data_IF_435899536321
#
_entry.id   IF_435899536321
#
_cell.length_a   1.000
_cell.length_b   1.000
_cell.length_c   1.000
_cell.angle_alpha   90.00
_cell.angle_beta   90.00
_cell.angle_gamma   90.00
#
_symmetry.space_group_name_H-M   'P 1'
#
loop_
_entity.id
_entity.type
_entity.pdbx_description
1 polymer ?
#
# COMPACT_ATOMS: atom_id res chain seq x y z
N UNK A 1 9.50 -16.31 49.98
CA UNK A 1 9.92 -15.11 48.73
C UNK A 1 9.05 -16.00 47.63
N UNK A 2 7.85 -15.77 47.19
CA UNK A 2 7.64 -16.18 45.96
C UNK A 2 7.60 -15.26 44.66
N UNK A 3 8.56 -15.83 44.17
CA UNK A 3 8.38 -15.24 42.79
C UNK A 3 7.26 -14.75 42.16
N UNK A 4 6.45 -14.05 42.02
CA UNK A 4 5.78 -13.61 41.02
C UNK A 4 6.24 -13.75 39.69
N UNK A 5 6.20 -14.87 38.57
CA UNK A 5 6.28 -14.52 37.38
C UNK A 5 5.10 -13.93 36.25
N UNK A 6 5.64 -12.96 36.12
CA UNK A 6 4.84 -12.03 35.26
C UNK A 6 4.55 -12.44 33.93
N UNK A 7 3.85 -13.07 33.55
CA UNK A 7 3.52 -13.92 32.30
C UNK A 7 3.18 -12.76 31.57
N UNK A 8 4.42 -12.03 31.20
CA UNK A 8 3.90 -11.23 29.90
C UNK A 8 4.06 -11.57 28.01
N UNK A 9 2.67 -12.14 28.41
CA UNK A 9 1.46 -12.11 27.51
C UNK A 9 1.80 -11.28 26.51
N UNK A 10 2.37 -10.95 24.94
CA UNK A 10 2.48 -9.82 24.11
C UNK A 10 0.93 -9.29 23.77
N UNK A 11 0.51 -8.75 23.80
CA UNK A 11 -1.13 -8.04 23.64
C UNK A 11 -1.36 -8.97 21.89
N UNK A 12 -2.42 -9.12 22.02
CA UNK A 12 -2.92 -10.34 20.64
C UNK A 12 -2.71 -9.07 19.53
N UNK A 13 -2.47 -9.64 18.44
CA UNK A 13 -2.12 -8.50 16.91
C UNK A 13 -3.74 -8.18 17.10
N UNK A 14 -3.72 -7.05 16.36
CA UNK A 14 -5.16 -6.73 15.93
C UNK A 14 -5.44 -7.73 14.93
N UNK A 15 -6.90 -7.54 14.85
CA UNK A 15 -7.81 -8.26 13.66
C UNK A 15 -7.13 -8.32 12.17
N UNK A 16 -6.70 -6.84 12.10
CA UNK A 16 -6.21 -6.77 10.63
C UNK A 16 -5.07 -7.19 10.38
N UNK A 17 -4.36 -7.94 11.05
CA UNK A 17 -3.27 -8.47 11.24
C UNK A 17 -3.24 -10.35 10.76
N UNK A 18 -4.61 -10.88 10.84
CA UNK A 18 -4.87 -12.13 10.70
C UNK A 18 -4.44 -12.58 9.29
N UNK A 19 -3.62 -14.12 9.40
CA UNK A 19 -3.01 -14.78 8.58
C UNK A 19 -3.45 -14.43 6.83
N UNK A 20 -2.55 -14.35 6.05
CA UNK A 20 -3.27 -14.82 4.75
C UNK A 20 -3.68 -16.02 4.56
N UNK A 21 -4.77 -16.49 3.69
CA UNK A 21 -5.45 -17.38 3.36
C UNK A 21 -4.15 -18.58 2.91
N UNK A 22 -3.61 -19.77 3.66
CA UNK A 22 -3.46 -20.64 3.05
C UNK A 22 -4.03 -21.29 1.44
N UNK A 23 -3.35 -22.03 0.35
CA UNK A 23 -4.32 -23.15 -0.42
C UNK A 23 -4.26 -24.36 0.69
N UNK A 24 -3.45 -24.64 1.43
CA UNK A 24 -3.99 -25.90 2.40
C UNK A 24 -5.30 -25.87 3.08
N UNK A 25 -5.38 -24.65 3.15
CA UNK A 25 -7.14 -24.51 4.16
C UNK A 25 -8.04 -25.37 3.34
N UNK A 26 -8.84 -26.07 3.83
CA UNK A 26 -10.14 -27.32 3.40
C UNK A 26 -10.96 -26.64 2.18
N UNK A 27 -11.48 -25.14 2.92
CA UNK A 27 -12.61 -24.09 2.51
C UNK A 27 -12.12 -23.70 0.94
N UNK A 28 -10.10 -23.20 1.08
CA UNK A 28 -9.85 -22.61 -0.10
C UNK A 28 -9.47 -23.59 -0.92
N UNK A 29 -8.92 -24.94 -0.69
CA UNK A 29 -8.49 -25.44 -1.37
C UNK A 29 -9.57 -26.15 -2.50
N UNK A 30 -10.96 -26.48 -1.43
CA UNK A 30 -12.29 -27.13 -2.23
C UNK A 30 -12.81 -25.80 -3.43
N UNK A 31 -12.43 -24.54 -3.11
CA UNK A 31 -12.89 -23.29 -4.05
C UNK A 31 -11.66 -23.21 -5.24
N UNK A 32 -10.30 -23.49 -4.92
CA UNK A 32 -9.31 -23.79 -6.23
C UNK A 32 -9.89 -24.88 -7.01
N UNK A 33 -9.89 -26.31 -6.54
CA UNK A 33 -10.35 -27.06 -7.46
C UNK A 33 -11.85 -27.11 -8.08
N UNK A 34 -12.65 -26.43 -7.62
CA UNK A 34 -14.00 -26.08 -8.09
C UNK A 34 -13.76 -24.76 -9.37
N UNK A 35 -13.44 -24.05 -9.03
CA UNK A 35 -12.37 -22.91 -10.35
C UNK A 35 -11.51 -23.27 -11.05
N UNK A 36 -11.00 -24.24 -10.79
CA UNK A 36 -9.57 -24.87 -11.86
C UNK A 36 -10.61 -25.97 -12.57
N UNK A 37 -11.14 -26.42 -11.93
CA UNK A 37 -11.89 -27.59 -12.62
C UNK A 37 -11.12 -28.27 -13.33
N UNK A 38 -9.82 -29.26 -12.91
CA UNK A 38 -8.83 -29.89 -13.33
C UNK A 38 -7.44 -29.37 -13.98
N UNK A 39 -7.87 -27.88 -14.53
CA UNK A 39 -6.89 -27.12 -14.97
C UNK A 39 -5.18 -27.02 -13.62
N UNK A 40 -4.06 -26.84 -14.13
CA UNK A 40 -3.61 -26.57 -13.09
C UNK A 40 -3.56 -25.18 -12.37
N UNK A 41 -2.82 -25.48 -11.48
CA UNK A 41 -2.37 -23.75 -10.53
C UNK A 41 -1.46 -23.94 -9.51
N UNK A 42 -1.15 -22.32 -9.45
CA UNK A 42 -0.02 -21.99 -8.51
C UNK A 42 -0.12 -20.44 -7.92
N UNK A 43 0.30 -20.82 -6.29
CA UNK A 43 0.26 -19.68 -5.39
C UNK A 43 1.22 -18.67 -6.20
N UNK A 44 0.92 -17.47 -6.77
CA UNK A 44 1.94 -16.20 -7.11
C UNK A 44 2.40 -15.50 -6.27
N UNK A 45 1.86 -15.77 -4.97
CA UNK A 45 2.26 -14.99 -3.93
C UNK A 45 1.46 -14.12 -3.07
N UNK A 46 1.85 -12.77 -2.82
CA UNK A 46 1.02 -11.40 -2.31
C UNK A 46 1.30 -11.60 -0.59
N UNK A 47 2.17 -10.72 -0.08
CA UNK A 47 1.70 -10.55 1.51
C UNK A 47 0.49 -10.61 2.23
N UNK A 48 -0.36 -9.93 1.80
CA UNK A 48 -1.88 -9.53 1.90
C UNK A 48 -3.00 -10.50 1.65
N UNK A 49 -3.24 -10.90 0.33
CA UNK A 49 -4.18 -11.95 -0.13
C UNK A 49 -2.94 -12.85 -0.81
N UNK A 50 -4.14 -13.97 -0.82
CA UNK A 50 -3.87 -15.06 -1.64
C UNK A 50 -4.03 -15.22 -2.69
N UNK A 51 -3.21 -15.14 -3.24
CA UNK A 51 -3.15 -15.14 -5.09
C UNK A 51 -2.74 -16.49 -5.45
N UNK A 52 -4.03 -17.12 -6.56
CA UNK A 52 -3.67 -17.87 -6.79
C UNK A 52 -3.76 -18.22 -8.81
N UNK A 53 -2.95 -18.46 -9.32
CA UNK A 53 -3.03 -18.42 -10.77
C UNK A 53 -3.71 -20.01 -11.18
N UNK A 54 -4.40 -19.75 -12.34
CA UNK A 54 -5.25 -20.86 -13.00
C UNK A 54 -4.88 -21.26 -14.05
N UNK A 55 -4.51 -22.26 -14.69
CA UNK A 55 -4.19 -22.11 -15.87
C UNK A 55 -5.25 -22.55 -16.83
N UNK A 56 -6.34 -21.77 -16.88
CA UNK A 56 -7.77 -22.12 -17.22
C UNK A 56 -7.32 -21.43 -19.34
N UNK A 57 -8.41 -21.33 -19.67
CA UNK A 57 -8.08 -20.53 -21.13
C UNK A 57 -9.38 -19.64 -21.46
N UNK A 58 -9.28 -18.53 -21.13
CA UNK A 58 -8.06 -17.56 -20.25
C UNK A 58 -7.02 -18.01 -19.39
N UNK A 59 -5.95 -17.81 -19.00
CA UNK A 59 -5.86 -18.17 -17.60
C UNK A 59 -6.32 -16.86 -16.93
N UNK A 60 -6.63 -16.91 -15.42
CA UNK A 60 -6.90 -16.24 -14.09
C UNK A 60 -5.88 -16.06 -13.00
N UNK A 61 -6.82 -15.05 -11.97
CA UNK A 61 -6.31 -15.12 -10.72
C UNK A 61 -7.56 -15.51 -9.93
N UNK A 62 -7.73 -16.32 -9.22
CA UNK A 62 -8.12 -16.31 -7.81
C UNK A 62 -8.01 -15.48 -6.80
N UNK A 63 -8.35 -14.65 -6.13
CA UNK A 63 -8.11 -14.05 -5.38
C UNK A 63 -8.72 -14.06 -3.84
N UNK A 64 -8.38 -14.31 -2.62
CA UNK A 64 -8.89 -14.64 -1.82
C UNK A 64 -8.36 -14.02 0.03
N UNK A 65 -8.92 -12.65 -0.19
CA UNK A 65 -8.90 -11.54 0.88
C UNK A 65 -8.87 -11.88 2.32
N UNK A 66 -8.19 -11.06 3.10
CA UNK A 66 -8.16 -10.78 4.74
C UNK A 66 -9.68 -11.10 5.65
N UNK A 67 -9.76 -11.66 6.07
CA UNK A 67 -10.92 -11.75 6.78
C UNK A 67 -11.31 -10.72 7.50
N UNK A 68 -11.22 -9.40 7.46
CA UNK A 68 -11.27 -8.31 8.05
C UNK A 68 -11.81 -7.25 6.81
N UNK A 69 -11.61 -7.99 5.21
CA UNK A 69 -12.22 -7.03 4.30
C UNK A 69 -13.43 -7.75 4.18
N UNK A 70 -14.28 -6.05 3.74
CA UNK A 70 -15.66 -6.41 3.98
C UNK A 70 -16.46 -6.67 2.44
N UNK A 71 -17.03 -7.52 2.49
CA UNK A 71 -17.97 -7.27 1.09
C UNK A 71 -18.06 -6.15 0.18
N UNK A 72 -18.50 -4.78 1.15
CA UNK A 72 -18.86 -3.59 0.44
C UNK A 72 -17.65 -3.31 -0.85
N UNK A 73 -16.44 -3.67 0.29
CA UNK A 73 -15.12 -2.95 -0.50
C UNK A 73 -14.80 -3.60 -1.63
N UNK A 74 -15.14 -5.26 -1.42
CA UNK A 74 -14.58 -6.01 -2.60
C UNK A 74 -15.91 -5.60 -3.71
N UNK A 75 -16.47 -5.22 -3.79
CA UNK A 75 -17.24 -5.05 -4.14
C UNK A 75 -17.59 -3.70 -5.19
N UNK A 76 -16.71 -2.56 -4.62
CA UNK A 76 -16.41 -0.87 -4.70
C UNK A 76 -15.61 -1.14 -5.75
N UNK A 77 -14.50 -2.08 -5.29
CA UNK A 77 -12.79 -1.90 -6.18
C UNK A 77 -13.14 -2.93 -7.00
N UNK A 78 -13.96 -4.29 -7.56
CA UNK A 78 -14.68 -4.65 -8.84
C UNK A 78 -15.12 -3.31 -9.56
N UNK A 79 -15.90 -2.84 -8.71
CA UNK A 79 -16.80 -1.89 -10.24
C UNK A 79 -15.48 -0.86 -10.39
N UNK A 80 -14.69 -0.30 -9.92
CA UNK A 80 -13.60 0.41 -10.20
C UNK A 80 -12.75 -0.16 -10.91
N UNK A 81 -12.64 -1.34 -10.87
CA UNK A 81 -11.66 -1.69 -12.21
C UNK A 81 -12.15 -1.52 -13.35
N UNK A 82 -13.66 -2.10 -13.54
CA UNK A 82 -14.58 -2.56 -14.27
C UNK A 82 -14.64 -0.79 -15.00
N UNK A 83 -14.95 0.16 -14.51
CA UNK A 83 -14.48 1.49 -14.89
C UNK A 83 -13.01 2.06 -15.48
N UNK A 84 -11.93 1.29 -15.11
CA UNK A 84 -10.96 1.90 -15.16
C UNK A 84 -10.72 0.71 -16.55
N UNK A 85 -11.08 -0.22 -17.18
CA UNK A 85 -11.00 -0.54 -18.46
C UNK A 85 -11.78 0.50 -19.85
N UNK A 86 -12.05 1.17 -19.36
CA UNK A 86 -12.74 2.30 -20.23
C UNK A 86 -11.62 3.55 -20.45
N UNK A 87 -10.62 3.55 -19.58
CA UNK A 87 -9.22 4.40 -19.67
C UNK A 87 -8.00 3.39 -20.20
N UNK A 88 -6.86 4.43 -20.24
CA UNK A 88 -5.56 4.22 -20.60
C UNK A 88 -4.79 3.55 -19.93
N UNK A 89 -5.24 3.21 -18.20
CA UNK A 89 -4.76 2.81 -17.56
C UNK A 89 -4.77 1.18 -17.06
N UNK A 90 -4.19 0.28 -18.08
CA UNK A 90 -3.97 -1.64 -17.34
C UNK A 90 -4.29 -1.61 -16.00
N UNK A 91 -5.41 -2.38 -15.71
CA UNK A 91 -5.64 -3.05 -14.59
C UNK A 91 -6.56 -4.66 -14.28
N UNK A 92 -6.80 -4.94 -13.86
CA UNK A 92 -7.16 -6.70 -14.35
C UNK A 92 -8.29 -6.59 -14.04
N UNK A 93 -9.19 -7.11 -15.35
CA UNK A 93 -10.48 -7.08 -15.16
C UNK A 93 -11.03 -8.26 -13.98
N UNK A 94 -12.08 -7.77 -13.62
CA UNK A 94 -12.83 -9.02 -12.87
C UNK A 94 -13.89 -10.00 -13.51
N UNK A 95 -14.20 -10.70 -12.75
CA UNK A 95 -14.90 -12.05 -13.59
C UNK A 95 -15.38 -12.40 -13.02
N UNK A 96 -16.59 -12.73 -13.42
CA UNK A 96 -17.74 -13.36 -12.37
C UNK A 96 -17.83 -15.17 -11.78
N UNK A 97 -17.77 -15.97 -11.14
CA UNK A 97 -17.66 -17.11 -10.88
C UNK A 97 -18.57 -17.56 -11.08
N UNK A 98 -19.10 -18.48 -11.78
CA UNK A 98 -20.58 -19.23 -11.66
C UNK A 98 -21.49 -18.30 -11.50
N UNK A 99 -21.78 -17.06 -12.65
CA UNK A 99 -22.39 -16.12 -12.20
C UNK A 99 -22.75 -15.05 -10.89
N UNK A 100 -21.57 -15.35 -10.16
CA UNK A 100 -21.67 -14.44 -9.39
C UNK A 100 -20.13 -13.53 -8.97
N UNK A 101 -20.03 -12.74 -8.40
CA UNK A 101 -19.42 -11.34 -8.79
C UNK A 101 -18.26 -12.19 -7.43
N UNK A 102 -18.42 -12.39 -6.42
CA UNK A 102 -17.80 -12.80 -5.10
C UNK A 102 -18.45 -13.90 -4.60
N UNK A 103 -17.34 -14.61 -3.91
CA UNK A 103 -17.91 -15.99 -3.20
C UNK A 103 -17.54 -15.76 -1.62
N UNK A 104 -18.12 -16.36 -0.61
CA UNK A 104 -17.74 -16.68 0.59
C UNK A 104 -17.09 -17.75 0.47
N UNK A 105 -15.87 -17.62 1.11
CA UNK A 105 -14.65 -18.79 1.50
C UNK A 105 -14.70 -18.63 2.95
N UNK A 106 -15.04 -19.24 3.93
CA UNK A 106 -15.33 -19.09 5.63
C UNK A 106 -15.84 -17.92 6.11
N UNK A 107 -14.54 -17.47 6.43
CA UNK A 107 -14.59 -16.00 6.87
C UNK A 107 -14.04 -14.90 5.70
N UNK A 108 -13.91 -15.45 4.81
CA UNK A 108 -13.10 -14.55 4.09
C UNK A 108 -14.02 -14.28 2.25
N UNK A 109 -13.63 -13.44 1.89
CA UNK A 109 -14.20 -13.24 0.55
C UNK A 109 -13.19 -13.49 -0.82
N UNK A 110 -13.72 -13.94 -1.87
CA UNK A 110 -12.87 -14.38 -2.46
C UNK A 110 -13.17 -13.88 -4.66
N UNK A 111 -12.49 -13.50 -5.34
CA UNK A 111 -13.06 -12.82 -6.31
C UNK A 111 -11.79 -13.38 -7.69
N UNK A 112 -12.59 -13.78 -8.64
CA UNK A 112 -11.69 -13.90 -10.22
C UNK A 112 -11.63 -12.92 -10.60
N UNK A 113 -10.09 -12.26 -10.80
CA UNK A 113 -9.87 -12.00 -12.29
C UNK A 113 -9.16 -12.12 -13.29
N UNK A 114 -8.61 -11.79 -14.66
CA UNK A 114 -7.96 -11.88 -15.53
C UNK A 114 -7.00 -12.19 -15.14
N UNK A 115 -5.68 -13.17 -15.34
CA UNK A 115 -4.24 -12.78 -15.22
C UNK A 115 -3.57 -12.16 -16.45
N UNK A 116 -3.28 -11.40 -16.29
CA UNK A 116 -2.08 -10.04 -17.07
C UNK A 116 -0.51 -10.84 -16.98
N UNK A 117 -0.39 -11.47 -17.77
CA UNK A 117 1.36 -11.50 -18.08
C UNK A 117 2.10 -10.50 -18.43
N UNK A 118 3.20 -10.19 -17.30
CA UNK A 118 3.71 -9.40 -17.40
C UNK A 118 4.95 -9.67 -17.02
N UNK A 119 6.36 -9.00 -16.64
CA UNK A 119 7.13 -8.57 -16.33
C UNK A 119 7.79 -7.74 -15.73
N UNK A 120 8.63 -8.20 -14.42
CA UNK A 120 8.74 -7.53 -13.22
C UNK A 120 9.28 -6.09 -14.12
N UNK A 121 9.65 -4.61 -13.81
CA UNK A 121 10.26 -3.56 -14.81
C UNK A 121 11.21 -3.73 -13.22
N UNK A 122 12.43 -3.28 -14.08
CA UNK A 122 13.91 -3.30 -13.74
C UNK A 122 13.84 -1.88 -12.25
N UNK A 123 14.85 -2.40 -11.48
CA UNK A 123 15.04 -1.07 -10.43
C UNK A 123 16.04 -0.34 -10.94
N UNK A 124 15.40 0.31 -11.96
CA UNK A 124 16.74 1.48 -12.54
C UNK A 124 15.88 2.99 -12.91
N UNK A 125 16.88 3.72 -13.29
CA UNK A 125 16.27 4.77 -13.41
C UNK A 125 14.91 5.41 -14.88
N UNK A 126 14.81 4.42 -15.95
CA UNK A 126 14.40 4.98 -16.66
C UNK A 126 12.88 4.57 -16.36
N UNK A 127 12.57 3.35 -15.24
CA UNK A 127 11.94 2.42 -14.82
C UNK A 127 11.09 3.27 -13.83
N UNK A 128 12.13 3.93 -12.65
CA UNK A 128 11.43 5.00 -11.74
C UNK A 128 11.25 6.40 -12.41
N UNK A 129 11.30 6.82 -13.53
CA UNK A 129 10.78 7.65 -14.79
C UNK A 129 9.37 7.45 -14.81
N UNK A 130 9.63 6.62 -15.35
CA UNK A 130 8.20 6.18 -16.06
C UNK A 130 7.27 5.44 -15.37
N UNK A 131 7.58 5.04 -13.65
CA UNK A 131 6.60 4.29 -12.86
C UNK A 131 5.84 6.20 -12.05
N UNK A 132 6.70 7.31 -12.53
CA UNK A 132 6.04 8.34 -11.38
C UNK A 132 4.81 8.87 -13.06
N UNK A 133 5.33 8.71 -14.49
CA UNK A 133 4.46 9.12 -15.64
C UNK A 133 3.23 8.49 -15.11
N UNK A 134 3.26 6.94 -14.85
CA UNK A 134 2.16 5.91 -14.81
C UNK A 134 1.32 6.10 -13.36
N UNK A 135 1.95 7.21 -12.45
CA UNK A 135 0.92 7.19 -11.46
C UNK A 135 0.29 8.47 -11.41
N UNK A 136 0.91 9.76 -12.45
CA UNK A 136 -0.08 10.81 -12.78
C UNK A 136 -0.50 10.11 -13.44
N UNK A 137 -0.59 9.33 -14.83
CA UNK A 137 -1.79 8.39 -15.59
C UNK A 137 -3.09 8.10 -14.70
N UNK A 138 -2.61 7.05 -13.72
CA UNK A 138 -3.44 6.53 -12.57
C UNK A 138 -4.73 7.73 -11.70
N UNK A 139 -3.67 8.83 -11.19
CA UNK A 139 -4.14 9.67 -10.60
C UNK A 139 -5.41 10.49 -11.42
N UNK A 140 -5.36 10.65 -13.12
CA UNK A 140 -6.02 11.02 -14.00
C UNK A 140 -6.98 10.25 -14.29
N UNK A 141 -6.91 9.15 -14.67
CA UNK A 141 -7.75 7.94 -15.01
C UNK A 141 -8.73 7.70 -13.13
N UNK A 142 -8.10 7.41 -12.35
CA UNK A 142 -8.96 7.25 -10.94
C UNK A 142 -9.80 8.45 -11.06
N UNK A 143 -9.34 10.02 -10.95
CA UNK A 143 -10.29 10.98 -10.80
C UNK A 143 -11.18 10.71 -11.77
N UNK A 144 -10.95 10.87 -13.20
CA UNK A 144 -12.41 10.50 -13.92
C UNK A 144 -13.51 9.47 -13.96
N UNK A 145 -13.40 8.52 -13.24
CA UNK A 145 -13.95 7.09 -12.97
C UNK A 145 -14.40 7.04 -12.03
N UNK A 146 -14.31 8.13 -10.65
CA UNK A 146 -14.19 7.93 -9.32
C UNK A 146 -15.78 8.40 -9.15
N UNK A 147 -16.63 7.38 -8.74
CA UNK A 147 -17.60 7.38 -7.81
C UNK A 147 -17.53 7.27 -6.27
N UNK A 148 -18.29 8.61 -5.67
CA UNK A 148 -18.30 8.78 -4.69
C UNK A 148 -19.14 7.18 -3.84
N UNK A 149 -18.61 5.83 -3.85
CA UNK A 149 -18.83 4.81 -3.10
C UNK A 149 -19.12 4.82 -1.41
N UNK A 150 -19.48 4.79 -0.18
CA UNK A 150 -19.25 4.85 1.10
C UNK A 150 -17.99 4.00 0.69
N UNK A 151 -17.00 4.79 0.96
CA UNK A 151 -15.81 4.09 1.34
C UNK A 151 -15.83 3.44 2.67
N UNK A 152 -15.93 2.28 2.94
CA UNK A 152 -15.88 1.78 3.98
C UNK A 152 -14.39 2.14 4.56
N UNK A 153 -14.16 2.60 5.67
CA UNK A 153 -12.82 3.41 5.70
C UNK A 153 -12.09 2.03 6.39
N UNK A 154 -11.23 1.55 4.70
CA UNK A 154 -10.01 1.15 5.26
C UNK A 154 -9.59 2.25 5.97
N UNK A 155 -9.26 1.85 8.18
CA UNK A 155 -9.04 3.27 8.52
C UNK A 155 -7.58 3.85 8.22
N UNK A 156 -7.83 5.05 7.89
CA UNK A 156 -6.85 6.13 7.57
C UNK A 156 -5.86 5.49 8.59
N UNK A 157 -4.50 4.60 8.09
CA UNK A 157 -3.60 4.17 9.56
C UNK A 157 -2.46 5.03 9.50
N UNK A 158 -2.81 6.40 8.70
CA UNK A 158 -1.39 7.32 8.71
C UNK A 158 -2.12 9.10 9.02
N UNK A 159 -3.38 8.57 9.61
CA UNK A 159 -3.34 10.05 10.55
C UNK A 159 -2.55 10.29 11.40
N UNK A 160 -2.53 11.57 11.95
CA UNK A 160 -1.27 11.51 13.23
C UNK A 160 -2.28 11.26 14.65
N UNK A 161 -3.38 10.79 14.80
CA UNK A 161 -3.90 10.47 15.62
C UNK A 161 -3.41 8.75 15.73
N UNK A 162 -3.91 8.19 14.64
CA UNK A 162 -3.61 6.72 14.40
C UNK A 162 -2.16 6.52 14.58
N UNK A 163 -1.08 7.68 14.22
CA UNK A 163 -0.01 7.44 14.56
C UNK A 163 0.65 7.55 16.06
N UNK A 164 -0.13 8.54 16.89
CA UNK A 164 0.17 8.32 18.25
C UNK A 164 -0.38 7.39 18.75
N UNK A 165 -1.42 6.79 18.27
CA UNK A 165 -1.99 5.24 19.07
C UNK A 165 -0.73 4.26 18.92
N UNK A 166 -0.33 4.19 17.56
CA UNK A 166 0.19 2.86 16.89
C UNK A 166 1.77 3.36 17.87
N UNK A 167 2.60 4.64 18.18
CA UNK A 167 3.53 4.84 18.82
C UNK A 167 3.45 4.29 20.23
N UNK A 168 2.50 4.75 20.82
CA UNK A 168 1.95 4.36 21.98
C UNK A 168 1.73 2.92 22.43
N UNK A 169 1.06 2.06 21.10
CA UNK A 169 1.43 0.68 21.45
C UNK A 169 2.32 -0.26 21.02
N UNK A 170 3.92 0.36 20.33
CA UNK A 170 4.66 0.30 20.13
C UNK A 170 5.92 0.07 21.38
N UNK A 171 5.56 1.28 21.48
CA UNK A 171 6.25 1.14 23.37
C UNK A 171 5.69 0.47 24.36
N UNK A 172 4.60 0.22 24.62
CA UNK A 172 4.17 -0.94 25.12
C UNK A 172 4.97 -2.86 25.09
N UNK A 173 4.15 -2.53 23.39
CA UNK A 173 5.17 -3.85 23.09
C UNK A 173 6.35 -4.26 23.20
N UNK A 174 7.22 -3.42 22.66
CA UNK A 174 8.88 -3.14 22.88
C UNK A 174 9.39 -3.48 23.84
N UNK A 175 8.97 -2.42 25.11
CA UNK A 175 9.40 -2.41 26.70
C UNK A 175 9.80 -0.97 26.78
N UNK A 176 10.78 -1.36 27.42
CA UNK A 176 11.59 -0.14 28.34
C UNK A 176 12.89 0.12 27.30
N UNK A 177 13.36 -0.70 26.62
CA UNK A 177 14.67 -0.44 25.72
C UNK A 177 14.17 0.35 24.46
N UNK A 178 12.77 0.82 24.09
CA UNK A 178 11.90 1.14 23.19
C UNK A 178 12.35 2.74 23.53
N UNK A 179 12.19 3.53 24.77
CA UNK A 179 12.24 4.76 25.20
C UNK A 179 12.82 5.37 23.98
N UNK A 180 14.14 5.35 24.29
CA UNK A 180 14.88 6.85 23.19
C UNK A 180 14.15 6.40 22.06
N UNK A 181 14.05 5.54 20.79
CA UNK A 181 13.28 5.84 19.59
C UNK A 181 12.02 5.95 19.93
N UNK A 182 11.24 6.06 20.73
CA UNK A 182 9.90 6.46 20.79
C UNK A 182 9.45 7.85 20.80
N UNK A 183 10.71 8.44 22.11
CA UNK A 183 11.04 9.19 22.17
C UNK A 183 10.99 10.56 20.77
N UNK A 184 12.01 10.00 20.14
CA UNK A 184 12.00 10.39 18.22
C UNK A 184 10.85 10.28 18.02
N UNK A 185 10.43 9.45 17.69
CA UNK A 185 8.86 9.35 16.97
C UNK A 185 7.63 10.44 17.72
N UNK A 186 7.72 10.37 18.93
CA UNK A 186 6.90 11.45 19.04
C UNK A 186 7.18 12.94 18.89
N UNK A 187 8.30 12.99 19.15
CA UNK A 187 9.20 14.35 18.44
C UNK A 187 8.86 14.41 17.61
N UNK A 188 9.17 14.20 16.16
CA UNK A 188 8.93 14.24 15.08
C UNK A 188 7.06 14.16 14.55
N UNK A 189 6.73 13.55 15.19
CA UNK A 189 5.32 13.53 15.09
C UNK A 189 4.36 14.80 15.54
N UNK A 190 5.17 15.04 16.04
CA UNK A 190 4.88 16.68 16.80
C UNK A 190 5.27 17.78 15.64
N UNK A 191 6.50 17.82 15.52
CA UNK A 191 6.59 18.98 14.57
C UNK A 191 6.09 18.67 12.66
N UNK A 192 5.62 17.45 12.32
CA UNK A 192 5.08 16.83 11.33
C UNK A 192 3.69 17.26 11.41
N UNK A 193 3.00 17.54 12.50
CA UNK A 193 1.64 17.55 12.96
C UNK A 193 1.63 19.40 13.12
N UNK A 194 2.65 20.16 13.36
CA UNK A 194 2.39 21.58 13.52
C UNK A 194 2.20 22.17 11.49
N UNK A 195 3.37 21.56 11.13
CA UNK A 195 3.51 21.87 9.66
C UNK A 195 2.03 21.61 8.99
N UNK A 196 1.63 20.33 9.23
CA UNK A 196 0.53 19.80 8.41
C UNK A 196 -0.70 20.58 8.45
N UNK A 197 -0.93 21.49 9.61
CA UNK A 197 -2.04 22.71 9.58
C UNK A 197 -1.63 24.06 8.91
N UNK A 198 -0.88 23.75 8.38
CA UNK A 198 -0.26 25.19 7.95
C UNK A 198 -0.20 24.99 6.41
N UNK A 199 -0.72 23.91 5.84
CA UNK A 199 -0.44 23.81 4.00
C UNK A 199 -2.42 23.06 4.34
N UNK A 200 -2.80 23.69 2.94
CA UNK A 200 -4.01 22.81 2.05
C UNK A 200 -3.49 22.03 1.45
N UNK A 201 -3.84 20.41 1.07
CA UNK A 201 -4.13 20.00 0.39
C UNK A 201 -4.57 19.32 -0.43
N UNK A 202 -4.79 19.23 -1.56
CA UNK A 202 -5.89 18.77 -2.20
C UNK A 202 -6.05 17.12 -2.01
N UNK A 203 -7.17 16.44 -2.02
CA UNK A 203 -7.99 15.28 -1.70
C UNK A 203 -8.37 15.11 -3.38
N UNK A 204 -7.83 13.33 -3.39
CA UNK A 204 -8.27 12.81 -4.49
C UNK A 204 -7.94 11.39 -4.35
N UNK A 205 -8.76 10.64 -5.66
CA UNK A 205 -8.49 9.07 -5.46
C UNK A 205 -7.27 8.70 -5.83
N UNK A 206 -6.63 7.65 -5.10
CA UNK A 206 -5.26 7.79 -5.10
C UNK A 206 -5.09 6.14 -4.71
N UNK A 207 -3.91 5.49 -5.02
CA UNK A 207 -3.52 3.86 -4.98
C UNK A 207 -3.34 3.43 -3.25
N UNK A 208 -2.65 4.24 -2.78
CA UNK A 208 -2.38 4.13 -1.08
C UNK A 208 -1.73 2.96 -1.10
N UNK A 209 -0.79 2.24 -2.42
CA UNK A 209 0.77 1.55 -2.16
C UNK A 209 1.12 1.58 -3.27
N UNK A 210 1.23 2.75 -3.98
CA UNK A 210 2.29 2.47 -5.38
C UNK A 210 3.19 2.73 -5.43
N UNK A 211 4.18 1.39 -5.95
CA UNK A 211 5.44 1.09 -5.94
C UNK A 211 5.83 0.65 -7.12
N UNK A 212 6.76 0.15 -7.47
CA UNK A 212 7.42 -0.87 -8.57
C UNK A 212 6.91 -2.08 -8.79
N UNK A 213 6.80 -2.55 -7.20
CA UNK A 213 6.08 -3.87 -7.32
C UNK A 213 4.75 -4.29 -7.13
N UNK A 214 4.09 -3.31 -7.62
CA UNK A 214 2.79 -3.29 -7.98
C UNK A 214 2.69 -2.63 -9.63
N UNK A 215 3.19 -2.87 -10.16
CA UNK A 215 3.47 -2.74 -11.59
C UNK A 215 4.04 -3.93 -12.52
N UNK A 216 4.02 -4.00 -14.11
CA UNK A 216 4.23 -5.04 -14.31
C UNK A 216 4.37 -4.47 -15.89
N UNK A 217 5.50 -4.34 -16.72
CA UNK A 217 5.60 -4.47 -18.02
C UNK A 217 5.05 -5.48 -18.99
N UNK A 218 4.41 -5.02 -20.09
CA UNK A 218 3.64 -5.86 -20.69
C UNK A 218 4.95 -6.55 -22.05
N UNK A 219 3.92 -7.25 -22.99
CA UNK A 219 5.08 -7.47 -24.06
C UNK A 219 4.66 -6.50 -25.39
N UNK A 220 3.96 -5.17 -25.35
CA UNK A 220 3.70 -4.03 -26.05
C UNK A 220 4.38 -3.27 -25.46
N UNK A 221 5.01 -3.28 -24.05
CA UNK A 221 5.62 -2.18 -23.23
C UNK A 221 4.93 -1.13 -22.59
N UNK A 222 3.60 -1.46 -22.63
CA UNK A 222 3.17 -0.47 -22.29
C UNK A 222 3.19 -1.42 -20.75
N UNK A 223 2.11 -0.42 -19.64
CA UNK A 223 2.44 -1.16 -18.38
C UNK A 223 1.18 -1.63 -17.19
N UNK A 224 1.10 -2.76 -16.83
CA UNK A 224 -0.12 -2.80 -15.80
C UNK A 224 0.09 -2.47 -14.57
N UNK A 225 -0.65 -1.73 -13.55
CA UNK A 225 -1.49 -1.92 -12.33
C UNK A 225 -1.63 -2.59 -11.43
N UNK A 226 -1.13 -2.97 -10.43
CA UNK A 226 -1.59 -4.29 -9.68
C UNK A 226 -2.04 -3.56 -8.07
N UNK A 227 -2.55 -4.27 -7.45
CA UNK A 227 -2.59 -4.48 -6.24
C UNK A 227 -3.54 -3.19 -5.35
N UNK A 228 -4.50 -2.75 -6.31
CA UNK A 228 -5.61 -1.45 -5.85
C UNK A 228 -6.60 -1.74 -4.43
N UNK A 229 -6.17 -2.59 -3.32
CA UNK A 229 -6.90 -2.88 -1.99
C UNK A 229 -6.87 -1.56 -1.33
N UNK A 230 -5.61 -0.83 -1.76
CA UNK A 230 -5.36 0.42 -0.55
C UNK A 230 -6.03 1.84 -1.45
N UNK A 231 -7.18 1.45 -2.69
CA UNK A 231 -7.33 2.60 -3.47
C UNK A 231 -8.26 3.54 -2.19
N UNK A 232 -8.32 5.25 -2.51
CA UNK A 232 -9.05 5.79 -1.62
C UNK A 232 -9.15 7.35 -2.17
N UNK A 233 -9.80 8.21 -0.92
CA UNK A 233 -9.61 9.25 -1.54
C UNK A 233 -8.76 10.19 -0.32
N UNK A 234 -7.56 10.50 -0.72
CA UNK A 234 -6.53 11.08 0.14
C UNK A 234 -5.83 12.45 -0.54
N UNK A 235 -5.02 13.00 0.06
CA UNK A 235 -4.00 14.19 -0.68
C UNK A 235 -2.77 13.00 -1.60
N UNK A 236 -2.70 13.18 -3.01
CA UNK A 236 -2.14 12.26 -3.66
C UNK A 236 -0.59 12.24 -3.19
N UNK A 237 -0.10 13.55 -2.77
CA UNK A 237 1.23 13.14 -1.98
C UNK A 237 1.76 12.06 -1.32
N UNK A 238 0.50 11.30 -1.04
CA UNK A 238 1.06 9.76 0.07
C UNK A 238 1.20 9.08 -1.16
N UNK A 239 0.66 8.68 -2.21
CA UNK A 239 1.54 7.75 -3.47
C UNK A 239 2.88 8.11 -3.73
N UNK A 240 2.74 9.55 -4.06
CA UNK A 240 4.01 10.15 -4.17
C UNK A 240 5.17 9.76 -3.30
N UNK A 241 4.99 10.37 -1.89
CA UNK A 241 5.75 10.02 -1.08
C UNK A 241 6.20 8.73 -0.47
N UNK A 242 5.24 7.98 -1.00
CA UNK A 242 5.23 6.09 -0.89
C UNK A 242 6.37 5.94 -1.78
N UNK A 243 6.26 5.95 -3.16
CA UNK A 243 6.77 6.17 -3.77
C UNK A 243 8.19 6.44 -4.15
N UNK A 244 8.47 7.73 -3.80
CA UNK A 244 9.72 8.24 -3.47
C UNK A 244 10.44 7.54 -2.77
N UNK A 245 9.96 7.11 -1.33
CA UNK A 245 10.63 6.45 -0.66
C UNK A 245 10.94 4.79 -1.00
N UNK A 246 10.34 4.44 -1.37
CA UNK A 246 10.73 3.39 -2.06
C UNK A 246 11.70 2.99 -2.91
N UNK A 247 11.88 3.79 -3.88
CA UNK A 247 12.88 4.42 -4.57
C UNK A 247 13.96 4.73 -4.09
N UNK A 248 14.19 5.63 -2.78
CA UNK A 248 15.54 5.50 -2.15
C UNK A 248 15.98 4.34 -1.28
N UNK A 249 14.92 3.65 -0.85
CA UNK A 249 15.29 2.18 -0.10
C UNK A 249 15.95 1.51 -1.35
N UNK A 250 14.97 1.38 -2.35
CA UNK A 250 15.80 0.34 -3.36
C UNK A 250 17.47 0.68 -3.81
N UNK A 251 17.82 1.75 -3.93
CA UNK A 251 18.83 2.66 -4.23
C UNK A 251 20.24 2.44 -3.07
N UNK A 252 19.58 1.52 -2.17
CA UNK A 252 20.18 1.58 -0.88
C UNK A 252 20.30 3.19 -0.17
N UNK A 253 19.50 3.50 0.14
CA UNK A 253 19.90 5.31 0.73
C UNK A 253 19.83 6.29 -0.17
N UNK A 254 20.52 6.07 -1.59
CA UNK A 254 20.64 6.97 -2.48
C UNK A 254 19.88 7.83 -2.69
N UNK A 255 19.53 8.97 -3.33
CA UNK A 255 18.46 9.86 -3.86
C UNK A 255 18.59 9.45 -5.64
N UNK A 256 18.05 9.33 -6.38
CA UNK A 256 17.62 9.92 -7.52
C UNK A 256 17.18 10.97 -7.23
N UNK A 257 17.23 11.92 -8.54
CA UNK A 257 16.82 13.19 -8.11
C UNK A 257 15.47 13.54 -7.87
N UNK A 258 14.89 14.15 -6.87
CA UNK A 258 13.70 13.80 -6.89
C UNK A 258 12.80 14.66 -7.70
N UNK A 259 13.44 15.62 -8.01
CA UNK A 259 13.10 16.63 -9.26
C UNK A 259 12.41 16.16 -10.77
N UNK A 260 13.49 15.18 -11.21
CA UNK A 260 12.83 14.75 -12.60
C UNK A 260 12.14 13.64 -12.21
N UNK A 261 11.64 12.82 -11.21
CA UNK A 261 10.53 12.00 -10.60
C UNK A 261 9.15 12.97 -10.67
N UNK A 262 9.10 14.13 -9.88
CA UNK A 262 8.40 14.63 -9.93
C UNK A 262 7.90 15.22 -11.07
N UNK A 263 8.71 15.80 -12.06
CA UNK A 263 8.48 16.34 -13.28
C UNK A 263 8.08 14.96 -14.20
N UNK A 264 8.19 13.85 -14.06
CA UNK A 264 7.49 12.82 -14.93
C UNK A 264 6.51 12.73 -14.39
N UNK A 265 6.28 12.78 -13.02
CA UNK A 265 4.53 12.65 -12.39
C UNK A 265 3.49 13.99 -12.80
N UNK A 266 4.37 14.66 -13.10
CA UNK A 266 3.64 16.39 -13.25
C UNK A 266 3.27 16.40 -15.00
N UNK A 267 4.11 15.77 -15.72
CA UNK A 267 3.60 15.50 -17.34
C UNK A 267 2.42 14.61 -17.45
N UNK A 268 1.95 13.96 -16.98
CA UNK A 268 0.93 13.26 -17.04
C UNK A 268 -0.23 13.35 -15.55
N UNK A 269 -0.02 13.83 -14.83
CA UNK A 269 -1.20 14.22 -13.91
C UNK A 269 -2.34 14.75 -14.20
N UNK A 270 -3.23 15.09 -13.61
CA UNK A 270 -4.46 15.61 -13.96
C UNK A 270 -4.18 17.45 -13.62
N UNK A 271 -3.09 17.72 -13.01
CA UNK A 271 -3.16 19.21 -12.43
C UNK A 271 -1.86 19.21 -12.02
N UNK A 272 -0.92 20.13 -12.04
CA UNK A 272 0.20 20.11 -11.08
C UNK A 272 0.76 20.32 -9.98
N UNK A 273 1.68 20.33 -9.38
CA UNK A 273 1.67 19.74 -8.11
C UNK A 273 1.42 21.45 -7.51
N UNK A 274 0.44 21.98 -5.95
CA UNK A 274 0.28 23.13 -5.82
C UNK A 274 1.69 23.36 -4.47
N UNK A 275 1.95 25.17 -4.37
CA UNK A 275 3.06 25.46 -3.51
C UNK A 275 2.94 24.67 -2.32
N UNK A 276 1.57 24.26 -1.79
CA UNK A 276 1.03 24.00 -0.67
C UNK A 276 1.87 22.11 -0.27
N UNK A 277 1.84 21.38 -1.91
CA UNK A 277 1.89 20.06 -1.56
C UNK A 277 3.63 19.89 -1.72
N UNK A 278 4.41 21.20 -2.83
CA UNK A 278 5.87 21.30 -2.10
C UNK A 278 6.27 21.12 -1.13
N UNK A 279 5.36 22.69 -0.25
CA UNK A 279 6.20 22.58 0.87
C UNK A 279 5.68 21.50 2.23
N UNK A 280 4.90 20.30 1.64
CA UNK A 280 4.70 19.35 2.65
C UNK A 280 5.25 17.82 2.37
N UNK A 281 6.02 18.52 1.09
CA UNK A 281 6.82 16.77 0.58
C UNK A 281 7.67 16.58 1.46
N UNK A 282 8.65 17.38 1.66
CA UNK A 282 9.46 16.41 2.77
C UNK A 282 8.72 15.70 3.95
N UNK A 283 7.50 16.38 4.69
CA UNK A 283 6.77 15.97 5.61
C UNK A 283 6.26 15.18 4.95
N UNK A 284 5.62 14.51 3.99
CA UNK A 284 5.12 13.19 3.32
C UNK A 284 6.01 12.44 3.74
N UNK A 285 7.19 12.72 2.88
CA UNK A 285 8.42 11.49 3.05
C UNK A 285 8.52 10.71 4.15
N UNK A 286 8.91 12.00 5.08
CA UNK A 286 9.13 11.70 6.54
C UNK A 286 8.04 11.00 6.90
N UNK A 287 6.87 11.08 7.14
CA UNK A 287 5.53 10.35 7.46
C UNK A 287 6.12 8.93 6.88
N UNK A 288 6.55 8.36 5.52
CA UNK A 288 6.19 6.65 5.63
C UNK A 288 6.91 6.07 5.94
N UNK A 289 8.39 6.38 6.68
CA UNK A 289 9.27 5.22 7.40
C UNK A 289 8.94 5.89 8.95
N UNK A 290 8.73 6.71 9.27
CA UNK A 290 7.94 7.28 10.85
C UNK A 290 6.99 5.85 11.02
N UNK A 291 5.66 6.00 9.70
CA UNK A 291 4.41 5.23 9.98
C UNK A 291 5.26 3.86 10.51
N UNK A 292 6.21 3.24 9.01
CA UNK A 292 7.01 1.75 9.73
C UNK A 292 7.55 1.85 10.87
N UNK A 293 8.54 2.87 11.26
CA UNK A 293 8.74 2.71 12.94
C UNK A 293 7.60 2.54 13.74
N UNK A 294 6.78 3.46 13.81
CA UNK A 294 5.51 3.11 14.94
C UNK A 294 4.81 1.77 14.41
N UNK A 295 4.69 1.02 13.27
CA UNK A 295 4.53 -0.34 12.98
C UNK A 295 4.95 -1.31 13.64
N UNK A 296 6.63 -0.97 13.86
CA UNK A 296 7.86 -2.13 13.81
C UNK A 296 7.40 -2.94 15.18
N UNK A 297 6.95 -2.79 16.06
CA UNK A 297 6.25 -3.33 17.61
C UNK A 297 5.23 -4.39 17.00
N UNK A 298 4.76 -4.18 16.11
CA UNK A 298 3.63 -5.52 15.31
C UNK A 298 4.04 -6.73 14.29
N UNK A 299 5.49 -6.44 14.02
CA UNK A 299 5.75 -7.37 12.99
C UNK A 299 7.54 -7.38 13.37
N UNK A 300 7.87 -8.80 14.12
CA UNK A 300 9.33 -9.44 14.73
C UNK A 300 10.13 -8.61 15.17
N UNK A 301 11.83 -8.48 14.72
CA UNK A 301 12.52 -7.44 15.41
C UNK A 301 12.46 -6.48 15.61
N UNK A 302 11.33 -5.87 15.85
CA UNK A 302 10.58 -4.65 16.47
C UNK A 302 11.75 -3.23 16.50
N UNK A 303 12.82 -3.49 17.22
CA UNK A 303 13.84 -2.35 17.67
C UNK A 303 14.24 -2.06 16.74
N UNK A 304 14.94 -2.90 16.17
CA UNK A 304 16.11 -2.41 15.06
C UNK A 304 15.15 -1.70 13.64
N UNK A 305 14.09 -2.44 13.39
CA UNK A 305 13.32 -2.05 12.81
C UNK A 305 13.34 -0.88 12.69
N UNK A 306 12.51 -0.12 14.11
CA UNK A 306 12.13 0.85 14.36
C UNK A 306 12.88 2.05 14.38
N UNK A 307 14.39 1.70 14.86
CA UNK A 307 15.54 3.01 14.51
C UNK A 307 16.16 2.98 13.33
N UNK A 308 15.97 1.90 11.97
CA UNK A 308 16.40 1.93 11.29
C UNK A 308 14.93 3.19 10.33
N UNK A 309 14.09 2.75 10.41
CA UNK A 309 13.12 3.28 10.03
C UNK A 309 12.71 4.67 10.65
N UNK A 310 13.09 5.25 11.51
CA UNK A 310 13.40 6.52 12.25
C UNK A 310 14.26 7.35 11.63
N UNK A 311 15.31 6.65 11.41
CA UNK A 311 16.62 7.23 11.07
C UNK A 311 16.40 7.44 9.31
N UNK A 312 15.37 7.01 8.63
CA UNK A 312 14.90 7.29 7.55
C UNK A 312 14.18 8.67 8.12
N UNK A 313 13.40 8.49 8.51
CA UNK A 313 12.33 9.66 8.52
C UNK A 313 12.84 11.10 8.87
N UNK A 314 14.15 10.47 9.47
CA UNK A 314 14.80 12.32 9.99
C UNK A 314 15.44 12.24 8.87
N UNK A 315 16.16 11.61 8.39
CA UNK A 315 16.86 11.88 6.89
C UNK A 315 16.35 12.58 5.97
N UNK A 316 14.88 12.09 5.66
CA UNK A 316 13.88 13.44 5.13
C UNK A 316 13.57 14.52 5.60
N UNK A 317 13.59 14.40 6.87
CA UNK A 317 13.32 15.58 7.61
C UNK A 317 14.44 16.88 7.67
N UNK A 318 15.44 16.42 7.80
CA UNK A 318 16.62 16.96 7.82
C UNK A 318 16.96 17.90 6.47
N UNK A 319 16.15 17.15 5.26
CA UNK A 319 16.52 17.57 3.95
C UNK A 319 15.46 18.60 4.02
N UNK A 320 14.35 18.91 4.50
CA UNK A 320 13.62 20.16 4.42
C UNK A 320 13.38 21.12 3.43
N UNK A 321 14.62 21.76 3.55
CA UNK A 321 15.13 22.78 3.24
C UNK A 321 15.46 23.03 1.85
N UNK A 322 15.78 21.65 1.29
CA UNK A 322 16.50 21.34 -0.07
C UNK A 322 14.74 21.18 -0.73
N UNK A 323 13.70 20.34 -0.01
CA UNK A 323 13.13 19.38 -1.02
C UNK A 323 11.89 20.78 -1.23
N UNK A 324 11.79 22.02 -0.32
CA UNK A 324 10.75 22.94 -0.21
C UNK A 324 10.65 23.75 -1.37
N UNK A 325 12.06 24.05 -2.01
CA UNK A 325 12.69 24.93 -2.91
C UNK A 325 12.48 24.61 -4.59
#
# INVERSE_FOLDING_TARGET
>A
MTGIEASTSLPPLPRWFGPRASPDDPAVSALIDRVARGAGWADIGGGFNLNVRIDAEPPVVLRVHRPWVRRGRVAGLRRLRERLQRTQVRVARPIPISGCDLLRVADRWAELEEFIDHVQPRADEDSYVRLFEELGRLHTALKAVWEPSPPEPLDDHRTFGQLRYSVGFTRRRLGPGSEPVVHRMRQLTGELSKLRKEVELPCTPIHGDYRLGNAGELSDGSWAIFDLDFVRVRERLYDIAGSLHHVYVAQGGELLEPRRLLDAYESTAPEPLTRDEYRWLPGALALVPLHWAATAGLVGDGIREAESAMTAAEAWWSRRAELSS
#
